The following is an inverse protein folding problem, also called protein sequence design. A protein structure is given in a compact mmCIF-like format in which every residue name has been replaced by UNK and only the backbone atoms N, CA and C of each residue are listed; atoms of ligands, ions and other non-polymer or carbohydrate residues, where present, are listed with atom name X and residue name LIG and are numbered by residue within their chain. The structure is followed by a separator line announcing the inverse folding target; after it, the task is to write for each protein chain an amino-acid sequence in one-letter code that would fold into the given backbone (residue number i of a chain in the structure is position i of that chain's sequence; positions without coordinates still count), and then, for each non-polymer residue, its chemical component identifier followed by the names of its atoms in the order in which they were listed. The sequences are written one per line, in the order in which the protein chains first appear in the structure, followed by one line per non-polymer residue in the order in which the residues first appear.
data_IF_866674320380
#
_entry.id   IF_866674320380
#
_cell.length_a   1.000
_cell.length_b   1.000
_cell.length_c   1.000
_cell.angle_alpha   90.00
_cell.angle_beta   90.00
_cell.angle_gamma   90.00
#
_symmetry.space_group_name_H-M   'P 1'
#
loop_
_entity.id
_entity.type
_entity.pdbx_description
1 polymer ?
#
# COMPACT_ATOMS: atom_id res chain seq x y z
N UNK A 1 -0.80 25.45 -8.57
CA UNK A 1 1.01 24.19 -8.00
C UNK A 1 2.26 25.25 -8.91
N UNK A 2 1.94 26.28 -8.88
CA UNK A 2 2.89 27.40 -9.19
C UNK A 2 3.91 27.28 -8.30
N UNK A 3 3.66 27.27 -7.13
CA UNK A 3 5.20 27.40 -5.95
C UNK A 3 5.46 26.60 -5.11
N UNK A 4 4.84 25.49 -4.93
CA UNK A 4 5.53 24.52 -4.46
C UNK A 4 6.24 22.95 -5.46
N UNK A 5 7.41 22.79 -4.89
CA UNK A 5 8.28 21.76 -5.51
C UNK A 5 7.73 20.31 -4.55
N UNK A 6 7.96 18.89 -5.67
CA UNK A 6 8.06 17.65 -4.77
C UNK A 6 9.28 16.90 -5.49
N UNK A 7 9.31 15.90 -4.72
CA UNK A 7 10.18 14.99 -5.26
C UNK A 7 10.26 13.81 -4.57
N UNK A 8 10.06 12.37 -4.86
CA UNK A 8 9.71 11.72 -4.83
C UNK A 8 11.01 11.05 -3.28
N UNK A 9 10.63 10.42 -1.86
CA UNK A 9 11.32 10.45 -1.13
C UNK A 9 11.99 9.07 -0.93
N UNK A 10 13.23 8.28 -0.64
CA UNK A 10 14.19 7.65 -1.13
C UNK A 10 13.13 6.29 -0.65
N UNK A 11 12.61 6.06 0.71
CA UNK A 11 11.61 5.00 1.17
C UNK A 11 10.22 4.91 0.20
N UNK A 12 9.98 6.14 -0.33
CA UNK A 12 8.84 5.94 -1.45
C UNK A 12 9.28 4.54 -2.75
N UNK A 13 10.40 5.29 -3.43
CA UNK A 13 11.21 4.63 -4.34
C UNK A 13 11.47 2.78 -4.12
N UNK A 14 12.17 3.12 -2.76
CA UNK A 14 12.40 1.51 -2.22
C UNK A 14 11.31 0.59 -2.12
N UNK A 15 10.25 1.11 -1.36
CA UNK A 15 8.97 0.53 -1.23
C UNK A 15 7.90 0.21 -2.47
N UNK A 16 7.88 0.87 -3.00
CA UNK A 16 7.10 0.87 -4.47
C UNK A 16 7.47 0.86 -6.07
N UNK A 17 8.13 1.56 -5.90
CA UNK A 17 8.92 1.50 -7.37
C UNK A 17 10.32 0.78 -7.60
N UNK A 18 11.07 -0.20 -6.88
CA UNK A 18 12.22 -0.41 -6.90
C UNK A 18 11.90 -2.27 -7.74
N UNK A 19 11.14 -2.13 -7.76
CA UNK A 19 10.43 -3.76 -8.59
C UNK A 19 9.27 -3.35 -9.16
N UNK A 20 9.11 -2.17 -10.24
CA UNK A 20 8.01 -2.06 -10.66
C UNK A 20 8.42 -2.54 -12.21
N UNK A 21 8.03 -3.29 -12.66
CA UNK A 21 8.14 -4.23 -13.83
C UNK A 21 6.72 -4.54 -15.07
N UNK A 22 6.96 -5.03 -16.30
CA UNK A 22 6.22 -5.52 -16.88
C UNK A 22 6.05 -7.27 -16.44
N UNK A 23 7.20 -7.52 -15.80
CA UNK A 23 7.35 -9.16 -15.33
C UNK A 23 6.80 -9.33 -13.79
N UNK A 24 6.75 -8.40 -12.76
CA UNK A 24 6.26 -8.20 -11.78
C UNK A 24 4.99 -7.86 -11.59
N UNK A 25 4.35 -7.14 -12.56
CA UNK A 25 2.78 -6.26 -12.13
C UNK A 25 2.76 -6.27 -13.89
N UNK A 26 0.81 -6.54 -13.87
CA UNK A 26 0.15 -5.99 -15.12
C UNK A 26 0.19 -4.70 -15.21
N UNK A 27 0.09 -4.61 -16.89
CA UNK A 27 0.14 -3.17 -17.23
C UNK A 27 -0.98 -2.74 -18.23
N UNK A 28 -1.76 -2.34 -17.42
CA UNK A 28 -2.67 -1.44 -18.70
C UNK A 28 -3.14 -0.52 -18.97
N UNK A 29 -3.28 -0.20 -20.40
CA UNK A 29 -3.97 0.72 -21.06
C UNK A 29 -4.32 1.86 -20.21
N UNK A 30 -3.58 2.66 -21.04
CA UNK A 30 -4.09 4.37 -19.76
C UNK A 30 -5.83 4.40 -20.35
N UNK A 31 -6.37 6.02 -20.04
CA UNK A 31 -7.65 6.16 -20.77
C UNK A 31 -7.85 6.48 -22.07
N UNK A 32 -7.16 6.95 -22.58
CA UNK A 32 -6.98 7.03 -24.23
C UNK A 32 -6.50 6.11 -25.00
N UNK A 33 -5.29 5.23 -24.38
CA UNK A 33 -4.69 3.85 -24.71
C UNK A 33 -3.51 4.56 -25.26
N UNK A 34 -2.92 5.80 -25.24
CA UNK A 34 -1.62 5.51 -25.64
C UNK A 34 -0.19 5.54 -25.05
N UNK A 35 -0.50 5.31 -23.38
CA UNK A 35 0.71 4.93 -22.67
C UNK A 35 -0.24 3.74 -21.75
N UNK A 36 0.90 3.00 -21.08
CA UNK A 36 0.55 2.05 -20.39
C UNK A 36 0.86 2.17 -18.38
N UNK A 37 -0.19 1.90 -17.83
CA UNK A 37 0.00 2.32 -16.28
C UNK A 37 -0.23 0.97 -15.40
N UNK A 38 1.30 0.92 -14.84
CA UNK A 38 0.84 -0.60 -13.68
C UNK A 38 -0.43 -0.38 -13.09
N UNK A 39 -1.91 -1.61 -13.04
CA UNK A 39 -2.31 -1.86 -12.39
C UNK A 39 -2.90 -1.55 -11.18
N UNK A 40 -1.70 -1.95 -10.19
CA UNK A 40 -1.18 -1.71 -9.29
C UNK A 40 0.04 -1.56 -8.91
N UNK A 41 0.60 -0.78 -7.84
CA UNK A 41 2.47 -1.14 -7.35
C UNK A 41 2.29 -2.14 -6.65
N UNK A 42 3.46 -2.33 -7.25
CA UNK A 42 4.57 -3.14 -5.77
C UNK A 42 4.44 -2.75 -4.90
N UNK A 43 4.37 -3.48 -3.36
CA UNK A 43 4.80 -3.04 -2.08
C UNK A 43 5.12 -4.14 -1.45
N UNK A 44 6.25 -3.80 -0.65
CA UNK A 44 7.06 -4.49 0.19
C UNK A 44 6.48 -4.44 1.73
N UNK A 45 5.57 -3.64 2.30
CA UNK A 45 4.79 -2.96 3.62
C UNK A 45 3.31 -3.04 2.95
N UNK A 46 2.63 -3.40 3.86
CA UNK A 46 1.14 -2.92 4.04
C UNK A 46 0.59 -1.58 4.37
N UNK A 47 1.15 -0.74 2.86
CA UNK A 47 1.06 0.93 3.44
C UNK A 47 -0.56 1.03 4.03
N UNK A 48 -1.72 0.39 3.41
CA UNK A 48 -3.19 1.01 3.54
C UNK A 48 -3.25 0.63 4.74
N UNK A 49 -2.50 -0.60 6.18
CA UNK A 49 -2.96 -0.52 7.29
C UNK A 49 -1.89 0.97 8.18
N UNK A 50 -0.95 0.92 7.58
CA UNK A 50 0.10 2.09 8.00
C UNK A 50 -0.66 3.32 7.50
N UNK A 51 -0.73 3.95 6.50
CA UNK A 51 -1.41 5.08 6.30
C UNK A 51 -2.77 5.48 6.36
N UNK A 52 -3.62 4.18 6.53
CA UNK A 52 -5.06 4.38 6.89
C UNK A 52 -5.46 4.82 5.17
N UNK A 53 -7.17 4.91 5.28
CA UNK A 53 -7.71 5.55 4.09
C UNK A 53 -9.16 6.37 4.47
N UNK A 54 -9.74 7.34 4.01
CA UNK A 54 -11.03 8.02 4.50
C UNK A 54 -11.48 8.14 2.92
N UNK A 55 -12.71 7.29 2.65
CA UNK A 55 -13.66 7.66 1.45
C UNK A 55 -14.55 7.27 1.23
N UNK A 56 -15.61 8.26 0.47
CA UNK A 56 -16.88 8.09 0.44
C UNK A 56 -17.14 7.95 -0.85
N UNK A 57 -17.62 6.76 -1.61
CA UNK A 57 -18.46 6.44 -2.42
C UNK A 57 -20.03 6.51 -2.73
N UNK A 58 -20.07 5.86 -3.50
CA UNK A 58 -21.87 6.24 -3.69
C UNK A 58 -22.32 4.70 -2.46
N UNK A 59 -23.49 5.09 -2.07
CA UNK A 59 -24.06 4.47 -0.82
C UNK A 59 -22.69 4.42 0.20
N UNK A 60 -21.53 3.59 0.27
CA UNK A 60 -20.62 3.55 0.91
C UNK A 60 -19.41 4.10 1.73
N UNK A 61 -19.26 4.29 2.55
CA UNK A 61 -18.29 5.28 3.09
C UNK A 61 -17.05 4.04 4.31
N UNK A 62 -15.83 4.14 3.68
CA UNK A 62 -14.86 3.36 4.45
C UNK A 62 -13.94 4.67 5.11
N UNK A 63 -13.91 4.55 6.49
CA UNK A 63 -12.01 5.31 7.33
C UNK A 63 -11.68 3.92 7.54
N UNK A 64 -10.25 3.86 7.73
CA UNK A 64 -9.82 2.87 8.11
C UNK A 64 -8.43 3.98 8.85
N UNK A 65 -7.90 4.11 10.10
CA UNK A 65 -7.14 4.72 10.50
C UNK A 65 -5.70 4.08 10.29
N UNK A 66 -4.87 5.36 10.80
CA UNK A 66 -3.48 4.99 10.17
C UNK A 66 -2.65 4.14 11.61
N UNK A 67 -2.10 3.03 11.36
CA UNK A 67 -1.28 2.33 12.38
C UNK A 67 0.22 2.40 12.11
N UNK A 68 0.86 2.03 13.80
CA UNK A 68 2.33 1.61 13.38
C UNK A 68 2.47 0.99 12.75
N UNK A 69 3.91 1.38 11.82
CA UNK A 69 4.52 0.33 11.11
C UNK A 69 5.14 -1.29 11.84
N UNK A 70 6.05 -0.49 13.01
CA UNK A 70 6.61 -1.84 13.80
C UNK A 70 5.30 -2.92 13.96
N UNK A 71 4.38 -2.59 14.75
CA UNK A 71 3.31 -3.13 15.19
C UNK A 71 2.58 -3.86 13.84
N UNK A 72 2.47 -3.17 13.09
CA UNK A 72 1.60 -3.96 11.56
C UNK A 72 2.92 -4.69 10.83
N UNK A 73 4.30 -4.29 10.92
CA UNK A 73 5.16 -5.91 10.49
C UNK A 73 4.95 -6.42 11.28
N UNK A 74 5.54 -6.80 12.67
CA UNK A 74 5.12 -7.76 14.02
C UNK A 74 4.25 -8.65 13.75
N UNK A 75 2.41 -8.17 13.45
CA UNK A 75 1.98 -8.81 13.28
C UNK A 75 1.64 -9.58 12.06
N UNK A 76 2.17 -9.34 10.86
CA UNK A 76 2.35 -9.74 9.89
C UNK A 76 3.30 -11.12 9.64
N UNK A 77 4.38 -10.59 10.71
CA UNK A 77 5.62 -11.82 10.97
C UNK A 77 4.77 -12.80 11.73
N UNK A 78 4.04 -12.24 12.92
CA UNK A 78 3.55 -13.31 13.82
C UNK A 78 2.00 -14.28 13.16
N UNK A 79 1.46 -13.29 12.08
CA UNK A 79 0.41 -14.39 11.15
C UNK A 79 1.07 -15.29 10.10
N UNK A 80 1.99 -15.11 9.89
CA UNK A 80 2.57 -15.84 8.68
C UNK A 80 4.16 -17.11 9.63
N UNK A 81 3.89 -16.58 10.95
CA UNK A 81 4.09 -18.19 12.23
C UNK A 81 3.29 -18.78 12.60
N UNK A 82 2.35 -18.43 12.72
CA UNK A 82 1.08 -18.70 13.21
C UNK A 82 -0.11 -18.53 12.63
N UNK A 83 -0.94 -19.90 11.78
CA UNK A 83 -1.71 -19.48 10.79
C UNK A 83 -3.14 -19.75 11.73
N UNK A 84 -3.25 -19.58 13.31
CA UNK A 84 -4.21 -20.20 13.93
C UNK A 84 -4.70 -18.95 15.17
N UNK A 85 -3.50 -17.90 14.52
CA UNK A 85 -3.45 -16.39 15.83
C UNK A 85 -5.18 -15.95 15.62
N UNK A 86 -5.10 -15.63 17.01
CA UNK A 86 -6.44 -15.17 17.29
C UNK A 86 -6.23 -13.76 17.67
N UNK A 87 -7.55 -12.88 17.24
CA UNK A 87 -7.59 -11.53 17.61
C UNK A 87 -6.68 -10.87 18.51
N UNK A 88 -6.84 -11.69 20.39
CA UNK A 88 -6.12 -11.55 21.00
C UNK A 88 -4.64 -11.26 21.13
N UNK A 89 -3.95 -12.40 20.32
CA UNK A 89 -2.73 -12.70 20.24
C UNK A 89 -2.05 -11.04 18.96
N UNK A 90 -2.53 -10.19 18.81
CA UNK A 90 -2.43 -9.14 17.74
C UNK A 90 -1.65 -7.93 18.28
N UNK A 91 -1.74 -8.19 19.51
CA UNK A 91 -0.63 -7.10 20.47
C UNK A 91 -0.04 -7.21 21.17
N UNK A 92 0.72 -8.52 21.23
CA UNK A 92 1.72 -8.98 22.19
C UNK A 92 2.94 -8.70 21.64
#
# INVERSE_FOLDING_TARGET
MRDTEAKISSFCYDILLDEINDENVEYIQNLDANEREPKVLCRKIPLLLINGCSGIAVSILSSIPCHHLIDVAKCCINFLTNANMRDDDYFI
#
